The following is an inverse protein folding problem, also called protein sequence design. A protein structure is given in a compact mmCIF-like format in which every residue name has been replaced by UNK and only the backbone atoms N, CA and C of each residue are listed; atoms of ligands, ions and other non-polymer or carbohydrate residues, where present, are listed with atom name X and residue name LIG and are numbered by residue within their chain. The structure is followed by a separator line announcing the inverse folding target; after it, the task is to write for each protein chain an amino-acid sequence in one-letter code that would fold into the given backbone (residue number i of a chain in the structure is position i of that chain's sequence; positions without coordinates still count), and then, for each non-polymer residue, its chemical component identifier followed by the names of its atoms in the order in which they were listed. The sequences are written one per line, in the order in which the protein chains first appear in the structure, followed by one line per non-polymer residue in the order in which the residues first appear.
data_IF_276067366142
#
_entry.id   IF_276067366142
#
_cell.length_a   1.000
_cell.length_b   1.000
_cell.length_c   1.000
_cell.angle_alpha   90.00
_cell.angle_beta   90.00
_cell.angle_gamma   90.00
#
_symmetry.space_group_name_H-M   'P 1'
#
loop_
_entity.id
_entity.type
_entity.pdbx_description
1 polymer ?
#
# COMPACT_ATOMS: atom_id res chain seq x y z
N UNK A 1 15.42 -9.45 13.57
CA UNK A 1 16.31 -9.20 14.15
C UNK A 1 17.53 -10.56 14.84
N UNK A 2 16.09 -11.68 15.27
CA UNK A 2 16.25 -12.19 16.13
C UNK A 2 16.68 -13.42 15.60
N UNK A 3 15.97 -13.73 13.95
CA UNK A 3 15.79 -15.08 13.34
C UNK A 3 17.28 -16.25 13.90
N UNK A 4 18.24 -15.81 14.27
CA UNK A 4 19.07 -16.75 14.48
C UNK A 4 19.37 -16.94 15.66
N UNK A 5 18.32 -16.60 16.88
CA UNK A 5 18.04 -17.27 18.05
C UNK A 5 16.92 -18.53 17.93
N UNK A 6 16.16 -18.80 16.90
CA UNK A 6 15.02 -19.53 16.69
C UNK A 6 16.07 -20.92 15.83
N UNK A 7 15.45 -22.74 16.65
CA UNK A 7 15.56 -23.96 16.18
C UNK A 7 14.09 -23.76 15.31
N UNK A 8 14.40 -24.19 14.58
CA UNK A 8 13.38 -24.46 13.73
C UNK A 8 11.76 -25.72 13.63
N UNK A 9 12.82 -26.57 13.93
CA UNK A 9 12.14 -27.84 14.67
C UNK A 9 11.93 -27.74 15.74
N UNK A 10 12.41 -26.89 16.38
CA UNK A 10 11.62 -26.93 17.96
C UNK A 10 10.36 -25.86 17.86
N UNK A 11 10.36 -24.78 16.92
CA UNK A 11 9.66 -23.71 17.01
C UNK A 11 8.41 -24.32 16.24
N UNK A 12 8.31 -25.06 14.96
CA UNK A 12 7.54 -25.88 14.38
C UNK A 12 6.64 -26.85 15.10
N UNK A 13 7.18 -27.69 16.94
CA UNK A 13 6.57 -28.65 17.41
C UNK A 13 5.75 -27.54 18.27
N UNK A 14 6.28 -26.18 18.83
CA UNK A 14 5.80 -24.89 19.50
C UNK A 14 4.80 -24.43 18.96
N UNK A 15 4.65 -24.56 17.81
CA UNK A 15 3.17 -24.30 17.03
C UNK A 15 2.52 -25.21 16.18
N UNK A 16 2.66 -26.24 17.00
CA UNK A 16 1.85 -27.69 16.37
C UNK A 16 1.78 -27.18 14.50
N UNK A 17 2.83 -27.13 14.17
CA UNK A 17 3.35 -26.99 12.50
C UNK A 17 4.74 -28.50 12.11
N UNK A 18 4.60 -29.12 12.63
CA UNK A 18 5.24 -30.35 12.44
C UNK A 18 5.19 -31.12 10.92
N UNK A 19 3.67 -31.26 11.09
CA UNK A 19 3.98 -31.85 9.27
C UNK A 19 4.25 -30.90 8.36
N UNK A 20 4.15 -29.48 8.29
CA UNK A 20 4.28 -28.90 7.61
C UNK A 20 5.87 -28.10 6.96
N UNK A 21 6.36 -28.38 8.44
CA UNK A 21 7.71 -27.72 8.47
C UNK A 21 8.20 -28.96 7.85
N UNK A 22 8.10 -30.36 8.11
CA UNK A 22 8.74 -31.58 7.76
C UNK A 22 8.97 -31.66 6.80
N UNK A 23 7.82 -31.55 6.02
CA UNK A 23 7.75 -31.91 4.42
C UNK A 23 8.51 -30.84 3.61
N UNK A 24 8.41 -29.27 4.24
CA UNK A 24 9.00 -28.19 3.35
C UNK A 24 10.45 -29.08 3.85
N UNK A 25 10.87 -28.78 4.84
CA UNK A 25 12.60 -29.40 5.33
C UNK A 25 13.23 -30.16 4.07
N UNK A 26 12.58 -31.58 4.64
CA UNK A 26 12.65 -32.88 3.40
C UNK A 26 12.54 -32.61 2.24
N UNK A 27 11.82 -31.50 1.91
CA UNK A 27 11.93 -31.21 0.19
C UNK A 27 12.90 -30.51 -0.39
N UNK A 28 13.20 -29.03 0.78
CA UNK A 28 14.47 -28.45 0.27
C UNK A 28 16.01 -29.07 0.35
N UNK A 29 15.66 -30.61 1.27
CA UNK A 29 17.06 -31.13 1.51
C UNK A 29 17.53 -32.26 -0.17
N UNK A 30 16.27 -32.71 -0.22
CA UNK A 30 16.29 -33.67 -1.59
C UNK A 30 16.07 -32.85 -2.90
N UNK A 31 15.74 -32.16 -3.25
CA UNK A 31 15.23 -31.99 -4.72
C UNK A 31 16.66 -31.38 -5.07
N UNK A 32 16.94 -31.75 -6.34
CA UNK A 32 17.77 -31.13 -7.65
C UNK A 32 18.00 -29.52 -7.61
N UNK A 33 17.35 -28.99 -6.93
CA UNK A 33 17.58 -27.41 -7.16
C UNK A 33 16.72 -27.24 -6.20
N UNK A 34 16.61 -26.33 -4.70
CA UNK A 34 15.82 -25.59 -4.03
C UNK A 34 16.22 -24.17 -4.62
N UNK A 35 15.21 -23.18 -4.60
CA UNK A 35 15.18 -21.93 -4.99
C UNK A 35 13.90 -21.38 -4.14
N UNK A 36 14.30 -19.88 -3.62
CA UNK A 36 13.47 -18.94 -2.59
C UNK A 36 13.25 -17.82 -3.48
N UNK A 37 12.59 -16.78 -3.08
CA UNK A 37 12.16 -15.54 -3.84
C UNK A 37 12.95 -13.90 -3.98
N UNK A 38 13.88 -14.13 -2.59
CA UNK A 38 14.67 -13.00 -2.14
C UNK A 38 15.78 -13.87 -0.70
N UNK A 39 16.81 -12.77 -0.71
CA UNK A 39 17.43 -12.70 0.54
C UNK A 39 16.84 -13.06 1.76
N UNK A 40 15.46 -12.12 1.70
CA UNK A 40 14.99 -12.34 2.94
C UNK A 40 14.59 -14.10 3.79
N UNK A 41 13.78 -14.37 2.67
CA UNK A 41 12.94 -15.49 2.57
C UNK A 41 14.61 -16.80 2.72
N UNK A 42 15.71 -16.42 2.10
CA UNK A 42 16.90 -17.35 1.63
C UNK A 42 17.18 -17.65 3.15
N UNK A 43 17.53 -16.15 4.11
CA UNK A 43 17.73 -16.39 5.35
C UNK A 43 17.12 -17.13 6.44
N UNK A 44 15.75 -17.05 6.01
CA UNK A 44 14.77 -17.81 6.88
C UNK A 44 15.16 -18.84 6.51
N UNK A 45 15.30 -19.80 5.30
CA UNK A 45 15.67 -21.03 4.80
C UNK A 45 16.64 -21.71 5.41
N UNK A 46 18.03 -20.99 5.77
CA UNK A 46 18.96 -21.13 6.61
C UNK A 46 19.04 -21.51 7.80
N UNK A 47 17.84 -20.76 7.99
CA UNK A 47 17.98 -20.72 10.15
C UNK A 47 16.51 -21.92 10.24
N UNK A 48 15.72 -22.19 10.02
CA UNK A 48 14.80 -22.81 10.07
C UNK A 48 14.83 -23.93 8.96
N UNK A 49 14.96 -24.06 7.50
CA UNK A 49 15.18 -25.11 7.06
C UNK A 49 16.60 -26.42 7.61
N UNK A 50 17.13 -25.31 8.13
CA UNK A 50 19.61 -25.53 7.90
C UNK A 50 19.39 -26.12 6.42
N UNK A 51 19.20 -25.02 5.66
CA UNK A 51 19.73 -25.32 4.01
C UNK A 51 18.97 -23.93 3.57
N UNK A 52 20.07 -23.09 2.84
CA UNK A 52 20.61 -22.41 2.48
C UNK A 52 19.31 -22.84 0.93
N UNK A 53 19.13 -21.97 -0.17
CA UNK A 53 18.33 -21.93 -1.62
C UNK A 53 19.93 -22.05 -2.45
N UNK A 54 19.86 -22.57 -3.63
CA UNK A 54 20.74 -23.01 -3.95
C UNK A 54 20.86 -21.68 -5.03
N UNK A 55 19.30 -21.26 -5.30
CA UNK A 55 19.51 -19.96 -6.08
C UNK A 55 18.55 -19.28 -5.67
N UNK A 56 18.64 -17.83 -5.06
CA UNK A 56 17.31 -17.18 -5.38
C UNK A 56 16.77 -16.08 -6.40
N UNK A 57 15.61 -16.48 -6.86
CA UNK A 57 14.98 -16.22 -8.53
C UNK A 57 13.96 -15.40 -7.84
N UNK A 58 14.38 -14.21 -8.37
CA UNK A 58 13.34 -12.92 -7.90
C UNK A 58 11.96 -12.98 -9.19
N UNK A 59 10.83 -12.92 -7.96
CA UNK A 59 9.57 -12.51 -9.10
C UNK A 59 9.95 -11.69 -9.93
N UNK A 60 9.17 -12.27 -11.25
CA UNK A 60 9.23 -11.50 -12.74
C UNK A 60 7.67 -10.78 -12.61
N UNK A 61 7.62 -9.57 -13.42
CA UNK A 61 5.88 -9.27 -13.83
C UNK A 61 5.90 -9.20 -15.13
N UNK A 62 4.61 -9.40 -16.03
CA UNK A 62 4.62 -9.61 -16.95
C UNK A 62 3.84 -7.90 -17.20
N UNK A 63 4.46 -6.95 -17.82
CA UNK A 63 3.55 -5.63 -18.07
C UNK A 63 2.64 -5.63 -19.73
N UNK A 64 2.90 -6.72 -20.52
CA UNK A 64 2.60 -6.57 -21.81
C UNK A 64 0.51 -5.68 -21.95
N UNK A 65 0.02 -5.88 -20.51
CA UNK A 65 -1.29 -5.76 -20.46
C UNK A 65 -1.69 -3.83 -19.81
N UNK A 66 -0.02 -3.30 -19.60
CA UNK A 66 -0.05 -2.07 -19.10
C UNK A 66 -0.22 -1.38 -19.92
N UNK A 67 -0.98 -0.28 -20.29
CA UNK A 67 -1.37 0.52 -20.96
C UNK A 67 -0.07 1.69 -21.79
N UNK A 68 0.33 2.23 -23.14
CA UNK A 68 0.76 2.69 -23.67
C UNK A 68 0.75 4.10 -24.02
N UNK A 69 1.41 5.06 -24.16
CA UNK A 69 1.28 6.82 -24.77
C UNK A 69 0.05 7.27 -24.36
N UNK A 70 -0.82 7.42 -25.40
CA UNK A 70 -1.98 7.93 -25.27
C UNK A 70 -3.19 7.03 -24.69
N UNK A 71 -2.84 6.06 -24.69
CA UNK A 71 -4.35 5.27 -23.86
C UNK A 71 -3.41 5.25 -22.32
N UNK A 72 -2.09 4.99 -22.21
CA UNK A 72 -2.10 5.35 -20.48
C UNK A 72 -2.18 6.85 -20.11
N UNK A 73 -1.92 7.90 -20.82
CA UNK A 73 -2.72 9.02 -20.20
C UNK A 73 -4.22 9.21 -20.13
N UNK A 74 -4.79 8.82 -21.06
CA UNK A 74 -6.60 8.98 -21.03
C UNK A 74 -7.03 8.02 -19.57
N UNK A 75 -6.40 7.12 -19.86
CA UNK A 75 -6.69 5.74 -18.57
C UNK A 75 -6.46 6.48 -17.59
N UNK A 76 -4.83 6.95 -16.90
CA UNK A 76 -4.73 8.45 -15.96
C UNK A 76 -5.80 9.04 -15.62
N UNK A 77 -6.29 10.17 -16.60
CA UNK A 77 -6.74 10.93 -16.28
C UNK A 77 -8.03 10.61 -15.94
N UNK A 78 -8.85 9.62 -16.61
CA UNK A 78 -10.02 8.97 -16.17
C UNK A 78 -10.07 8.50 -14.80
N UNK A 79 -8.78 7.35 -14.59
CA UNK A 79 -8.70 7.24 -13.06
C UNK A 79 -8.38 8.25 -12.34
N UNK A 80 -7.87 9.00 -11.97
CA UNK A 80 -8.03 10.76 -11.14
C UNK A 80 -9.21 11.26 -10.95
N UNK A 81 -9.86 11.31 -12.25
CA UNK A 81 -11.34 12.24 -12.15
C UNK A 81 -12.22 11.38 -11.34
N UNK A 82 -12.02 10.31 -11.54
CA UNK A 82 -13.18 9.30 -10.64
C UNK A 82 -12.82 9.15 -8.92
N UNK A 83 -11.42 9.02 -9.24
CA UNK A 83 -11.21 8.97 -7.43
C UNK A 83 -11.20 10.37 -6.63
N UNK A 84 -11.34 11.25 -7.30
CA UNK A 84 -11.30 12.88 -7.00
C UNK A 84 -12.73 12.86 -7.03
N UNK A 85 -13.53 12.53 -7.85
CA UNK A 85 -15.17 12.41 -7.86
C UNK A 85 -15.61 11.92 -6.12
N UNK A 86 -15.23 10.57 -6.24
CA UNK A 86 -15.95 9.47 -5.34
C UNK A 86 -15.29 10.56 -3.85
N UNK A 87 -13.81 10.64 -3.74
CA UNK A 87 -13.83 11.94 -2.68
C UNK A 87 -14.63 13.50 -2.14
N UNK A 88 -14.80 14.01 -3.77
CA UNK A 88 -15.17 15.16 -3.69
C UNK A 88 -17.06 14.58 -3.08
N UNK A 89 -17.34 13.59 -3.42
CA UNK A 89 -18.90 13.14 -3.21
C UNK A 89 -19.03 12.74 -1.77
N UNK A 90 -17.99 12.12 -0.48
CA UNK A 90 -17.70 11.80 0.35
C UNK A 90 -17.75 12.62 1.55
N UNK A 91 -16.75 13.61 0.86
CA UNK A 91 -16.35 14.40 1.79
C UNK A 91 -16.85 15.89 1.45
N UNK A 92 -17.52 15.89 0.98
CA UNK A 92 -18.07 17.64 0.61
C UNK A 92 -16.91 18.49 0.59
N UNK A 93 -16.44 17.92 -0.54
CA UNK A 93 -15.18 18.95 -0.94
C UNK A 93 -14.96 19.65 -2.60
N UNK A 94 -13.93 20.21 -3.23
CA UNK A 94 -13.57 20.58 -4.14
C UNK A 94 -12.37 19.86 -4.55
N UNK A 95 -11.50 19.32 -4.02
CA UNK A 95 -10.57 18.73 -4.67
C UNK A 95 -10.27 18.53 -6.12
N UNK A 96 -9.33 19.22 -6.44
CA UNK A 96 -9.08 19.45 -8.31
C UNK A 96 -7.98 18.70 -8.70
N UNK A 97 -7.52 18.31 -9.87
CA UNK A 97 -6.38 17.66 -10.59
C UNK A 97 -4.71 18.08 -10.10
N UNK A 98 -4.69 19.35 -9.18
CA UNK A 98 -3.60 19.51 -8.71
C UNK A 98 -3.28 18.52 -7.01
N UNK A 99 -4.62 17.88 -6.56
CA UNK A 99 -4.44 17.12 -5.82
C UNK A 99 -3.36 16.05 -5.96
N UNK A 100 -2.89 15.43 -5.17
CA UNK A 100 -1.62 14.53 -4.67
C UNK A 100 -2.55 13.23 -4.60
N UNK A 101 -2.52 12.62 -5.35
CA UNK A 101 -3.62 11.40 -4.76
C UNK A 101 -2.15 10.24 -4.74
N UNK A 102 -2.57 9.57 -3.63
CA UNK A 102 -1.60 8.30 -2.87
C UNK A 102 -2.09 7.29 -2.41
N UNK A 103 -2.19 6.05 -2.68
CA UNK A 103 -2.09 4.83 -2.20
C UNK A 103 -1.81 3.77 -1.60
N UNK A 104 -2.20 3.19 -1.11
CA UNK A 104 -1.73 1.73 -0.66
C UNK A 104 -2.91 0.73 -0.70
N UNK A 105 -2.42 -0.52 -1.42
CA UNK A 105 -3.29 -1.40 -1.29
C UNK A 105 -2.29 -3.41 -0.80
N UNK A 106 -3.14 -3.62 -0.85
CA UNK A 106 -2.82 -5.59 -0.52
C UNK A 106 -3.70 -5.95 0.60
N UNK A 107 -3.59 -7.11 1.29
CA UNK A 107 -4.60 -7.95 1.94
C UNK A 107 -4.65 -7.47 3.30
N UNK A 108 -5.59 -7.12 4.19
CA UNK A 108 -5.94 -6.56 5.19
C UNK A 108 -5.08 -6.95 6.33
N UNK A 109 -3.59 -6.88 6.26
CA UNK A 109 -3.13 -7.63 7.43
C UNK A 109 -2.01 -6.08 8.00
N UNK A 110 -3.41 -5.43 8.90
CA UNK A 110 -2.75 -4.08 9.28
C UNK A 110 -1.44 -3.83 9.74
N UNK A 111 -0.34 -4.48 10.91
CA UNK A 111 0.66 -3.95 11.21
C UNK A 111 1.90 -5.07 10.16
N UNK A 112 1.45 -6.11 9.69
CA UNK A 112 2.30 -6.39 8.65
C UNK A 112 2.42 -5.95 7.12
N UNK A 113 1.52 -5.16 6.50
CA UNK A 113 1.51 -4.66 5.30
C UNK A 113 2.06 -3.17 6.32
N UNK A 114 1.87 -2.69 7.15
CA UNK A 114 2.47 -1.70 7.31
C UNK A 114 1.11 -0.22 7.20
N UNK A 115 -0.05 -0.82 7.37
CA UNK A 115 -1.28 0.22 7.25
C UNK A 115 -1.28 1.43 8.71
N UNK A 116 -0.39 0.49 9.76
CA UNK A 116 -0.43 1.76 10.45
C UNK A 116 0.68 2.72 10.80
N UNK A 117 2.08 2.33 10.52
CA UNK A 117 2.74 3.09 9.98
C UNK A 117 2.63 4.11 9.00
N UNK A 118 1.45 4.06 7.42
CA UNK A 118 1.14 4.71 6.51
C UNK A 118 0.19 5.70 7.41
N UNK A 119 -0.93 5.47 8.15
CA UNK A 119 -2.04 5.98 8.57
C UNK A 119 -1.27 7.19 9.62
N UNK A 120 -0.16 6.79 10.40
CA UNK A 120 0.51 7.38 11.01
C UNK A 120 1.54 8.57 10.52
N UNK A 121 1.96 8.03 9.47
CA UNK A 121 2.84 9.02 8.58
C UNK A 121 1.77 10.26 7.70
N UNK A 122 0.69 10.18 7.59
CA UNK A 122 -0.75 10.77 6.88
C UNK A 122 -0.85 11.78 8.45
N UNK A 123 -0.94 11.24 9.47
CA UNK A 123 -1.24 12.35 10.58
C UNK A 123 -0.11 13.03 10.83
N UNK A 124 1.20 12.66 10.44
CA UNK A 124 2.19 13.54 10.40
C UNK A 124 2.13 14.63 9.56
N UNK A 125 2.01 14.44 8.24
CA UNK A 125 1.69 15.09 7.19
C UNK A 125 0.62 16.05 7.21
N UNK A 126 -0.08 15.73 7.80
CA UNK A 126 -1.39 16.89 7.97
C UNK A 126 -1.31 17.77 9.00
N UNK A 127 0.26 17.28 9.85
CA UNK A 127 0.24 18.75 10.83
C UNK A 127 1.46 19.73 10.13
N UNK A 128 1.73 18.99 8.91
CA UNK A 128 2.84 19.83 8.36
C UNK A 128 2.39 20.99 7.79
N UNK A 129 3.47 22.19 8.13
CA UNK A 129 2.56 23.27 7.85
C UNK A 129 3.40 24.04 6.50
N UNK A 130 4.93 23.36 5.91
CA UNK A 130 5.18 23.61 5.02
C UNK A 130 4.29 22.57 3.22
N UNK A 131 3.67 22.21 3.68
CA UNK A 131 2.88 20.84 2.76
C UNK A 131 2.20 21.83 2.26
N UNK A 132 2.85 21.29 0.68
CA UNK A 132 2.24 22.26 -0.79
C UNK A 132 0.75 22.15 -0.87
N UNK A 133 0.65 20.65 -1.27
CA UNK A 133 -0.38 20.11 -2.19
C UNK A 133 -1.20 19.77 -1.01
N UNK A 134 -2.85 19.50 -1.25
CA UNK A 134 -3.40 18.88 -0.34
C UNK A 134 -3.46 17.28 -1.20
N UNK A 135 -3.68 16.47 -0.06
CA UNK A 135 -3.28 14.98 -0.72
C UNK A 135 -4.40 14.04 -0.02
N UNK A 136 -4.60 13.17 -1.07
CA UNK A 136 -5.84 12.21 -1.01
C UNK A 136 -4.92 11.32 -0.99
N UNK A 137 -5.42 10.60 0.37
CA UNK A 137 -4.88 8.95 0.69
C UNK A 137 -5.89 7.64 0.34
N UNK A 138 -5.64 6.84 -0.65
CA UNK A 138 -6.65 6.00 -0.30
C UNK A 138 -6.36 4.62 0.05
N UNK A 139 -6.74 4.10 0.98
CA UNK A 139 -6.35 2.63 1.78
C UNK A 139 -7.15 1.70 1.28
N UNK A 140 -6.66 0.64 0.19
CA UNK A 140 -7.56 -0.16 -0.76
C UNK A 140 -7.01 -1.66 -0.19
N UNK A 141 -7.64 -1.98 0.75
CA UNK A 141 -7.55 -2.95 1.48
C UNK A 141 -8.94 -4.06 1.70
N UNK A 142 -8.83 -5.14 0.93
CA UNK A 142 -10.38 -5.48 1.92
C UNK A 142 -10.85 -6.26 2.84
N UNK A 143 -11.40 -5.58 3.35
CA UNK A 143 -11.65 -5.84 5.24
C UNK A 143 -13.14 -6.79 5.03
N UNK A 144 -14.17 -7.23 6.33
CA UNK A 144 -15.03 -7.41 6.39
C UNK A 144 -16.21 -6.53 6.07
N UNK A 145 -16.19 -6.99 4.55
CA UNK A 145 -17.05 -5.99 3.64
C UNK A 145 -18.58 -6.22 3.59
N UNK A 146 -19.44 -5.07 4.16
CA UNK A 146 -21.03 -5.35 3.55
C UNK A 146 -21.33 -4.85 2.74
N UNK A 147 -22.40 -4.27 2.04
CA UNK A 147 -22.75 -3.37 1.39
C UNK A 147 -22.16 -2.07 0.77
N UNK A 148 -22.27 -1.60 -0.23
CA UNK A 148 -21.65 -0.20 -0.98
C UNK A 148 -22.77 0.68 -0.47
N UNK A 149 -22.05 1.94 0.03
CA UNK A 149 -23.29 3.09 0.47
C UNK A 149 -23.49 3.56 -0.43
N UNK A 150 -25.29 3.49 -0.10
CA UNK A 150 -26.56 4.19 -0.96
C UNK A 150 -26.10 5.61 -0.85
N UNK A 151 -26.04 6.28 0.10
CA UNK A 151 -25.59 7.95 0.31
C UNK A 151 -25.01 8.06 -0.81
N UNK A 152 -23.89 7.48 -0.66
CA UNK A 152 -22.67 7.65 -1.63
C UNK A 152 -23.10 7.36 -2.87
N UNK A 153 -23.56 6.66 -3.10
CA UNK A 153 -23.88 6.47 -4.83
C UNK A 153 -25.11 6.99 -5.15
N UNK A 154 -25.90 7.69 -4.37
CA UNK A 154 -26.85 8.68 -4.87
C UNK A 154 -26.02 10.13 -5.06
N UNK A 155 -25.25 10.52 -4.03
CA UNK A 155 -24.47 11.34 -4.54
C UNK A 155 -23.92 11.87 -5.79
N UNK A 156 -23.33 10.25 -6.01
CA UNK A 156 -22.48 9.84 -7.44
C UNK A 156 -23.45 9.91 -8.43
N UNK A 157 -24.22 9.65 -8.64
CA UNK A 157 -25.61 9.88 -9.54
C UNK A 157 -25.91 11.08 -9.46
N UNK A 158 -25.32 12.32 -8.66
CA UNK A 158 -25.78 13.76 -9.12
C UNK A 158 -25.14 14.30 -9.45
N UNK A 159 -24.99 15.55 -10.34
CA UNK A 159 -24.82 16.13 -10.83
C UNK A 159 -24.08 17.83 -9.91
N UNK A 160 -24.78 17.73 -8.66
CA UNK A 160 -24.89 18.58 -7.93
C UNK A 160 -23.57 18.30 -7.10
N UNK A 161 -22.71 19.59 -6.45
CA UNK A 161 -21.60 19.64 -5.61
C UNK A 161 -21.93 19.75 -4.14
N UNK A 162 -21.39 19.14 -3.58
CA UNK A 162 -21.79 19.04 -2.09
C UNK A 162 -20.50 19.91 -1.21
N UNK A 163 -20.92 20.67 0.02
CA UNK A 163 -19.86 21.15 0.58
C UNK A 163 -20.26 20.95 1.86
N UNK A 164 -20.96 19.92 2.21
CA UNK A 164 -21.03 19.14 3.63
C UNK A 164 -20.11 17.51 3.32
N UNK A 165 -20.12 16.88 4.52
CA UNK A 165 -19.45 15.56 4.23
C UNK A 165 -20.40 14.77 4.63
N UNK A 166 -20.49 13.44 3.95
CA UNK A 166 -21.69 12.50 4.36
C UNK A 166 -21.18 11.60 5.97
N UNK A 167 -22.10 11.64 6.81
CA UNK A 167 -22.24 10.76 7.72
C UNK A 167 -20.24 9.40 7.41
N UNK A 168 -19.62 9.82 8.52
CA UNK A 168 -18.56 8.75 8.80
C UNK A 168 -17.77 9.02 7.50
N UNK A 169 -16.69 9.80 7.00
CA UNK A 169 -16.19 10.41 5.66
C UNK A 169 -15.11 9.65 5.97
N UNK A 170 -14.68 8.53 5.86
CA UNK A 170 -13.76 7.97 5.46
C UNK A 170 -14.11 6.41 5.03
N UNK A 171 -15.06 5.99 4.60
CA UNK A 171 -14.94 4.70 4.19
C UNK A 171 -16.18 4.98 2.77
N UNK A 172 -16.32 3.95 1.96
CA UNK A 172 -16.97 3.81 0.42
C UNK A 172 -17.71 2.72 1.11
N UNK A 173 -17.62 1.68 1.77
CA UNK A 173 -18.97 0.59 1.94
C UNK A 173 -18.81 0.15 3.81
N UNK A 174 -20.06 -0.05 3.83
CA UNK A 174 -20.10 -0.47 5.06
C UNK A 174 -19.65 -1.43 5.58
N UNK A 175 -18.82 -2.14 7.02
CA UNK A 175 -18.36 -3.08 7.26
C UNK A 175 -19.47 -3.65 8.08
N UNK A 176 -19.27 -5.05 8.59
CA UNK A 176 -19.96 -5.73 9.26
C UNK A 176 -19.80 -5.85 10.34
N UNK A 177 -18.68 -4.63 11.22
CA UNK A 177 -17.93 -4.29 12.53
C UNK A 177 -17.70 -3.55 11.97
N UNK A 178 -18.46 -1.89 12.30
CA UNK A 178 -18.27 -0.43 12.00
C UNK A 178 -17.40 0.39 13.22
N UNK A 179 -17.68 -0.70 14.48
CA UNK A 179 -16.70 -0.44 16.00
C UNK A 179 -15.48 -1.01 15.96
N UNK A 180 -15.39 -2.07 15.48
CA UNK A 180 -13.65 -2.47 15.81
C UNK A 180 -12.95 -3.19 14.35
N UNK A 181 -12.92 -2.09 13.65
CA UNK A 181 -12.19 -2.08 12.46
C UNK A 181 -10.61 -1.31 12.71
N UNK A 182 -9.25 -1.90 12.98
CA UNK A 182 -8.48 -1.10 12.99
C UNK A 182 -7.71 -0.26 11.98
N UNK A 183 -8.40 0.06 10.83
CA UNK A 183 -8.05 1.56 10.04
C UNK A 183 -9.02 2.16 10.23
N UNK A 184 -10.17 2.27 11.14
CA UNK A 184 -11.57 3.19 11.77
C UNK A 184 -10.84 3.63 12.97
N UNK A 185 -10.49 2.61 13.69
CA UNK A 185 -10.21 2.48 15.16
C UNK A 185 -8.44 3.58 14.82
N UNK A 186 -8.11 3.34 14.35
CA UNK A 186 -6.37 4.22 14.13
C UNK A 186 -6.90 5.80 13.59
N UNK A 187 -7.99 6.21 12.63
CA UNK A 187 -8.25 7.25 11.59
C UNK A 187 -8.77 8.00 13.32
N UNK A 188 -9.34 7.30 14.16
CA UNK A 188 -9.95 7.57 15.45
C UNK A 188 -8.99 8.22 16.75
N UNK A 189 -8.19 7.29 16.57
CA UNK A 189 -7.06 7.60 17.88
C UNK A 189 -6.10 8.92 17.39
N UNK A 190 -5.76 8.93 16.46
CA UNK A 190 -4.90 9.85 15.71
C UNK A 190 -5.36 11.47 15.40
N UNK A 191 -7.32 11.63 15.54
CA UNK A 191 -8.05 12.63 15.25
C UNK A 191 -7.97 12.56 13.74
N UNK A 192 -7.87 11.87 13.26
CA UNK A 192 -7.90 12.73 11.74
C UNK A 192 -9.07 12.49 11.15
N UNK A 193 -9.90 13.52 11.13
CA UNK A 193 -11.49 14.36 10.43
C UNK A 193 -11.79 13.80 9.68
N UNK A 194 -11.01 14.16 8.43
CA UNK A 194 -10.93 14.59 7.18
C UNK A 194 -11.97 15.78 7.00
N UNK A 195 -11.86 16.69 8.24
CA UNK A 195 -11.87 18.09 8.45
C UNK A 195 -11.78 19.38 6.63
N UNK A 196 -12.74 20.24 7.09
CA UNK A 196 -12.42 20.89 5.68
C UNK A 196 -11.17 21.31 5.85
N UNK A 197 -10.12 21.89 6.94
CA UNK A 197 -9.01 22.76 7.32
C UNK A 197 -8.02 21.70 7.12
N UNK A 198 -8.35 20.01 6.71
CA UNK A 198 -7.13 19.21 6.85
C UNK A 198 -6.33 19.05 5.51
N UNK A 199 -5.47 19.48 5.22
CA UNK A 199 -4.29 19.35 3.86
C UNK A 199 -4.33 17.73 3.71
N UNK A 200 -4.57 16.68 4.41
CA UNK A 200 -4.69 15.11 4.18
C UNK A 200 -5.75 14.50 4.08
N UNK A 201 -6.49 14.18 3.39
CA UNK A 201 -7.50 13.35 3.49
C UNK A 201 -7.47 11.83 2.93
N UNK A 202 -8.06 10.90 3.95
CA UNK A 202 -7.88 9.39 3.79
C UNK A 202 -9.12 8.78 3.39
N UNK A 203 -9.50 8.12 2.51
CA UNK A 203 -10.39 7.02 2.23
C UNK A 203 -10.19 5.77 2.36
N UNK A 204 -10.65 5.21 3.05
CA UNK A 204 -10.91 3.64 3.23
C UNK A 204 -11.80 2.89 2.38
N UNK A 205 -11.47 1.97 1.43
CA UNK A 205 -11.74 1.50 0.32
C UNK A 205 -11.79 -0.39 0.75
N UNK A 206 -12.94 -0.80 1.59
CA UNK A 206 -12.17 -2.17 2.09
C UNK A 206 -12.83 -3.05 1.29
N UNK A 207 -13.00 -3.11 -0.05
CA UNK A 207 -13.80 -3.98 -0.90
C UNK A 207 -12.64 -4.40 -2.25
N UNK A 208 -12.84 -5.25 -2.40
CA UNK A 208 -12.05 -5.87 -3.71
C UNK A 208 -12.66 -5.09 -4.77
N UNK A 209 -11.50 -4.99 -5.67
CA UNK A 209 -11.26 -3.55 -6.81
C UNK A 209 -11.79 -4.38 -7.69
N UNK A 210 -13.08 -5.24 -7.89
CA UNK A 210 -13.21 -6.34 -9.38
C UNK A 210 -13.79 -5.58 -10.72
N UNK A 211 -13.78 -4.40 -10.03
CA UNK A 211 -14.99 -3.33 -11.58
C UNK A 211 -16.37 -3.38 -11.45
N UNK A 212 -17.21 -4.18 -9.51
CA UNK A 212 -18.35 -4.46 -9.60
C UNK A 212 -18.81 -3.92 -8.38
N UNK A 213 -17.53 -3.58 -7.66
CA UNK A 213 -18.21 -2.95 -6.35
C UNK A 213 -19.06 -2.00 -5.67
N UNK A 214 -19.60 -1.23 -7.03
CA UNK A 214 -20.93 -0.59 -6.31
C UNK A 214 -20.51 1.07 -5.97
N UNK A 215 -19.58 1.37 -5.95
CA UNK A 215 -18.85 2.88 -6.14
C UNK A 215 -17.74 2.94 -7.26
N UNK A 216 -16.61 2.88 -7.06
CA UNK A 216 -15.38 2.64 -8.35
C UNK A 216 -16.12 1.91 -9.36
N UNK A 217 -16.18 1.10 -9.52
CA UNK A 217 -16.78 0.43 -10.36
C UNK A 217 -15.18 0.15 -11.49
N UNK A 218 -14.27 0.08 -10.61
CA UNK A 218 -12.96 0.10 -11.63
C UNK A 218 -11.96 -1.01 -11.52
N UNK A 219 -11.40 -1.86 -12.05
CA UNK A 219 -10.56 -2.93 -11.36
C UNK A 219 -9.06 -2.10 -10.91
N UNK A 220 -8.69 -2.97 -10.25
CA UNK A 220 -7.35 -2.77 -9.47
C UNK A 220 -6.21 -1.23 -10.57
N UNK A 221 -6.06 -2.41 -11.58
CA UNK A 221 -4.74 -2.15 -12.15
C UNK A 221 -5.55 -0.45 -13.63
N UNK A 222 -6.93 -0.40 -13.14
CA UNK A 222 -7.05 0.66 -14.05
C UNK A 222 -7.81 1.98 -12.88
N UNK A 223 -7.08 1.97 -11.30
CA UNK A 223 -7.16 2.75 -10.26
C UNK A 223 -6.17 2.97 -10.38
N UNK A 224 -4.97 2.12 -10.25
CA UNK A 224 -3.60 2.57 -9.63
C UNK A 224 -2.78 3.59 -10.91
N UNK A 225 -3.38 3.38 -11.99
CA UNK A 225 -2.97 4.84 -12.63
C UNK A 225 -3.25 6.21 -12.36
N UNK A 226 -4.62 6.50 -11.33
CA UNK A 226 -4.92 7.38 -10.90
C UNK A 226 -3.83 8.33 -9.85
N UNK A 227 -2.99 7.34 -9.45
CA UNK A 227 -2.23 7.72 -8.32
C UNK A 227 -0.92 8.31 -8.95
N UNK A 228 -0.68 9.47 -7.60
CA UNK A 228 0.74 9.87 -8.04
C UNK A 228 2.10 9.23 -7.47
N UNK A 229 1.61 8.79 -6.33
CA UNK A 229 2.35 7.49 -5.42
C UNK A 229 1.84 6.79 -4.88
N UNK A 230 2.19 5.99 -4.87
CA UNK A 230 1.88 4.37 -3.87
C UNK A 230 3.00 4.00 -2.56
N UNK A 231 2.52 3.48 -1.62
CA UNK A 231 2.74 3.47 -0.26
C UNK A 231 2.67 2.13 0.47
N UNK A 232 4.08 1.16 0.36
CA UNK A 232 3.74 -0.28 1.11
C UNK A 232 4.81 -0.87 1.66
N UNK A 233 4.72 -0.16 3.32
CA UNK A 233 5.62 0.31 3.88
C UNK A 233 5.89 -1.29 5.02
N UNK A 234 5.74 -2.65 4.18
CA UNK A 234 5.23 -3.95 4.51
C UNK A 234 6.75 -3.77 6.02
N UNK A 235 5.94 -4.58 6.94
CA UNK A 235 7.30 -4.85 7.81
C UNK A 235 7.85 -6.13 7.04
N UNK A 236 7.08 -7.11 6.59
CA UNK A 236 7.72 -8.21 6.48
C UNK A 236 6.97 -8.83 4.67
N UNK A 237 7.17 -8.65 3.66
CA UNK A 237 6.96 -9.37 2.17
C UNK A 237 8.01 -9.79 1.72
N UNK A 238 8.14 -11.44 1.35
CA UNK A 238 8.75 -12.55 1.04
C UNK A 238 9.31 -11.50 -0.75
N UNK A 239 8.23 -11.08 -0.70
CA UNK A 239 8.72 -10.47 -2.75
C UNK A 239 8.40 -8.70 -2.38
N UNK A 240 6.79 -8.39 -2.77
CA UNK A 240 6.26 -7.55 -2.68
C UNK A 240 5.89 -7.53 -4.13
N UNK A 241 4.39 -7.80 -4.78
CA UNK A 241 4.17 -7.47 -6.00
C UNK A 241 3.59 -6.19 -5.84
N UNK A 242 2.79 -5.41 -5.32
CA UNK A 242 2.56 -4.69 -4.86
C UNK A 242 3.29 -3.27 -5.17
N UNK A 243 4.24 -3.44 -4.56
CA UNK A 243 5.27 -2.08 -5.00
C UNK A 243 6.09 -2.12 -6.91
N UNK A 244 6.15 -3.52 -7.00
CA UNK A 244 6.37 -3.83 -8.52
C UNK A 244 5.24 -3.55 -9.39
N UNK A 245 3.97 -4.21 -9.31
CA UNK A 245 2.96 -3.62 -9.85
C UNK A 245 2.84 -1.87 -9.87
N UNK A 246 3.07 -1.17 -9.08
CA UNK A 246 2.97 0.19 -8.98
C UNK A 246 4.04 0.86 -10.19
N UNK A 247 5.37 0.32 -9.67
CA UNK A 247 6.29 0.61 -10.60
C UNK A 247 6.05 -0.01 -12.10
N UNK A 248 5.58 -0.78 -12.33
CA UNK A 248 5.07 -1.39 -13.62
C UNK A 248 4.30 -0.50 -14.62
N UNK A 249 2.73 -0.11 -13.37
CA UNK A 249 2.16 0.93 -13.77
C UNK A 249 2.77 2.64 -13.49
N UNK A 250 4.22 2.64 -13.97
CA UNK A 250 4.81 4.19 -14.06
C UNK A 250 4.28 4.93 -12.85
N UNK A 251 3.99 4.40 -11.70
CA UNK A 251 3.40 5.18 -10.46
C UNK A 251 5.13 4.75 -9.30
N UNK A 252 5.39 5.90 -9.03
CA UNK A 252 6.41 6.39 -7.73
C UNK A 252 6.20 5.14 -6.36
N UNK A 253 6.81 4.57 -5.99
CA UNK A 253 6.54 3.73 -5.06
C UNK A 253 7.10 3.83 -3.61
N UNK A 254 6.86 4.14 -2.63
CA UNK A 254 7.72 3.90 -1.41
C UNK A 254 7.68 2.51 -0.75
N UNK A 255 8.65 1.82 -0.09
CA UNK A 255 8.55 0.26 -0.31
C UNK A 255 9.92 0.14 1.14
N UNK A 256 10.02 -1.32 1.68
CA UNK A 256 10.59 -0.98 2.72
C UNK A 256 11.71 -2.08 2.32
N UNK A 257 13.03 -2.27 2.96
CA UNK A 257 14.06 -3.26 2.90
C UNK A 257 13.77 -4.81 3.61
N UNK A 258 12.36 -4.61 4.22
CA UNK A 258 11.78 -5.92 4.38
C UNK A 258 11.11 -6.59 3.78
N UNK A 259 10.72 -5.80 2.23
CA UNK A 259 10.17 -6.26 1.21
C UNK A 259 11.23 -6.89 0.51
N UNK A 260 11.31 -8.44 -0.24
CA UNK A 260 12.19 -8.73 -1.60
C UNK A 260 12.63 -7.81 -2.32
N UNK A 261 11.33 -7.25 -2.81
CA UNK A 261 11.30 -6.38 -3.79
C UNK A 261 12.60 -5.11 -3.28
N UNK A 262 12.12 -4.45 -2.42
CA UNK A 262 12.91 -3.05 -1.45
C UNK A 262 14.51 -3.82 -2.04
N UNK A 263 14.61 -4.97 -0.89
CA UNK A 263 16.15 -5.17 -0.89
C UNK A 263 16.83 -5.70 -2.44
N UNK A 264 16.43 -6.09 -3.48
CA UNK A 264 16.33 -5.94 -4.81
C UNK A 264 16.84 -4.50 -5.36
N UNK A 265 15.67 -3.42 -5.52
CA UNK A 265 16.17 -2.15 -5.91
C UNK A 265 17.18 -1.81 -5.03
N UNK A 266 17.59 -1.83 -3.84
CA UNK A 266 18.49 -1.30 -3.00
C UNK A 266 20.56 -2.09 -3.49
N UNK A 267 19.93 -3.27 -4.28
CA UNK A 267 20.99 -3.52 -4.71
C UNK A 267 21.23 -3.37 -5.85
N UNK A 268 20.77 -2.77 -6.70
CA UNK A 268 20.92 -2.02 -8.11
C UNK A 268 21.68 -0.52 -7.79
N UNK A 269 22.87 0.09 -8.04
CA UNK A 269 23.68 0.45 -8.00
C UNK A 269 22.94 2.43 -8.41
N UNK A 270 22.92 2.96 -7.78
CA UNK A 270 22.38 4.08 -7.83
C UNK A 270 20.89 4.71 -8.51
N UNK A 271 19.69 3.38 -8.63
CA UNK A 271 18.73 3.12 -8.91
C UNK A 271 17.86 3.24 -7.78
N UNK A 272 18.07 3.61 -6.60
CA UNK A 272 16.83 3.65 -5.88
C UNK A 272 16.62 5.16 -5.25
N UNK A 273 15.73 5.51 -4.39
CA UNK A 273 15.11 6.79 -4.38
C UNK A 273 14.00 7.61 -5.34
N UNK A 274 13.07 8.32 -4.79
CA UNK A 274 12.05 8.66 -4.91
C UNK A 274 12.48 9.27 -6.41
N UNK A 275 13.75 9.84 -6.93
CA UNK A 275 14.31 10.38 -7.58
C UNK A 275 14.00 9.61 -9.27
N UNK A 276 14.43 8.29 -8.75
CA UNK A 276 14.34 6.94 -9.47
C UNK A 276 12.72 6.58 -9.53
N UNK A 277 12.13 6.62 -9.17
CA UNK A 277 11.01 5.92 -8.72
C UNK A 277 10.62 4.95 -7.74
N UNK A 278 11.56 4.95 -6.67
CA UNK A 278 11.56 3.86 -5.70
C UNK A 278 12.07 3.92 -4.75
N UNK A 279 11.71 5.04 -3.44
CA UNK A 279 12.41 5.02 -2.43
C UNK A 279 11.80 3.76 -1.40
N UNK A 280 13.47 3.44 -1.16
CA UNK A 280 13.40 2.16 0.01
C UNK A 280 13.35 2.46 1.30
N UNK A 281 12.96 2.64 2.74
CA UNK A 281 12.89 2.88 3.85
C UNK A 281 13.82 1.56 4.39
N UNK A 282 14.89 2.03 5.04
CA UNK A 282 14.89 0.89 6.24
C UNK A 282 14.08 0.63 7.59
N UNK A 283 13.58 -0.40 7.48
CA UNK A 283 12.69 -0.56 8.22
C UNK A 283 13.66 -2.02 9.62
N UNK A 284 12.64 -1.72 11.09
CA UNK A 284 13.28 -2.46 12.30
C UNK A 284 12.13 -2.80 12.77
N UNK A 285 12.68 -3.50 14.22
CA UNK A 285 11.48 -3.68 14.98
C UNK A 285 11.64 -2.49 16.46
N UNK A 286 12.40 -1.82 15.88
CA UNK A 286 12.40 -0.68 16.98
C UNK A 286 12.65 0.91 15.99
N UNK A 287 12.56 1.21 15.11
CA UNK A 287 12.07 2.16 14.19
C UNK A 287 10.94 2.31 13.45
N UNK A 288 9.89 2.36 14.04
CA UNK A 288 8.28 2.62 13.75
C UNK A 288 8.14 3.91 13.95
N UNK A 289 8.93 4.95 14.39
CA UNK A 289 8.80 6.51 14.14
C UNK A 289 9.49 6.47 13.04
N UNK A 290 11.05 5.82 12.82
CA UNK A 290 11.85 6.88 11.52
C UNK A 290 10.91 6.46 10.71
N UNK A 291 10.49 5.42 10.67
CA UNK A 291 9.74 5.17 9.45
C UNK A 291 8.46 5.90 8.91
N UNK A 292 7.73 6.36 10.00
CA UNK A 292 6.69 7.04 9.61
C UNK A 292 6.71 8.51 9.54
N UNK A 293 8.36 9.17 9.21
CA UNK A 293 8.73 10.17 9.38
C UNK A 293 9.52 10.46 7.90
N UNK A 294 10.24 9.32 7.65
CA UNK A 294 10.70 8.93 6.21
C UNK A 294 9.71 8.90 5.25
N UNK A 295 8.19 8.03 5.51
CA UNK A 295 6.89 8.26 4.57
C UNK A 295 6.75 9.42 4.21
N UNK A 296 6.11 10.53 5.57
CA UNK A 296 5.80 11.58 5.51
C UNK A 296 7.00 12.61 4.71
N UNK A 297 8.46 12.91 5.04
CA UNK A 297 9.23 13.32 4.24
C UNK A 297 9.22 13.15 2.59
N UNK A 298 9.48 11.75 2.41
CA UNK A 298 9.58 11.34 0.97
C UNK A 298 7.89 11.98 0.39
N UNK A 299 6.90 11.69 0.62
CA UNK A 299 5.54 12.73 0.82
C UNK A 299 5.73 13.97 0.14
N UNK A 300 5.60 14.45 1.26
CA UNK A 300 5.93 16.13 1.07
C UNK A 300 7.17 16.90 0.32
N UNK A 301 8.41 15.67 -0.06
CA UNK A 301 9.39 16.01 -1.12
C UNK A 301 8.75 16.04 -2.18
N UNK A 302 7.98 15.15 -2.42
CA UNK A 302 7.09 14.80 -4.19
C UNK A 302 5.70 15.76 -4.18
N UNK A 303 5.31 16.25 -3.15
CA UNK A 303 4.50 17.13 -3.42
C UNK A 303 5.06 18.40 -3.76
N UNK A 304 5.90 19.03 -3.36
CA UNK A 304 6.88 19.86 -4.16
C UNK A 304 7.16 19.75 -5.65
N UNK A 305 7.14 18.11 -6.15
CA UNK A 305 7.48 18.55 -7.90
C UNK A 305 6.68 18.78 -8.83
N UNK A 306 6.83 18.89 -9.56
CA UNK A 306 6.41 19.93 -11.05
C UNK A 306 6.19 18.37 -11.70
N UNK A 307 5.35 19.01 -12.78
CA UNK A 307 4.87 17.55 -13.31
C UNK A 307 5.79 17.13 -14.71
N UNK A 308 7.10 17.90 -14.71
CA UNK A 308 7.68 17.61 -15.55
C UNK A 308 9.00 16.96 -14.56
N UNK A 309 9.02 16.87 -13.46
CA UNK A 309 9.80 16.39 -12.68
C UNK A 309 9.21 14.72 -12.67
N UNK A 310 8.27 14.52 -12.58
CA UNK A 310 7.66 13.17 -12.30
C UNK A 310 7.45 12.53 -13.75
#
# INVERSE_FOLDING_TARGET
DYLFAYNGDQMAQELNMQSKHSIEKQTAHHVDCFTTVSEITNNECKELLDKAADVVLMNGFEDDFVPQGSAFTGKRKRARALMLNVANKLLGTHMDDDTLIIGTSGRYEFKNKGIDVFLESLNRLNRDKDLQKNVLAFVNVPGWVGEPREDLQTRLKSKEKFDTPLEVPFITHWLHNMTHDQVLDMLKYLGMGNRPEDKVKVIFVPCYLDGKDGILNKEYYDLILGEDLSVYPSYYEPWGYTPLESVAFRVPTITTDLAGFGLWVNSLKNQHGIDNGVEVLHRSDYNYSEVADGIKDTIALFSGKTDNEV
#
